data_IF_898097702434
#
_entry.id   IF_898097702434
#
_cell.length_a   1.000
_cell.length_b   1.000
_cell.length_c   1.000
_cell.angle_alpha   90.00
_cell.angle_beta   90.00
_cell.angle_gamma   90.00
#
_symmetry.space_group_name_H-M   'P 1'
#
loop_
_entity.id
_entity.type
_entity.pdbx_description
1 polymer ?
#
# COMPACT_ATOMS: atom_id res chain seq x y z
N UNK A 1 -10.04 -13.44 -14.61
CA UNK A 1 -10.39 -11.93 -13.95
C UNK A 1 -9.99 -11.69 -15.30
N UNK A 2 -11.13 -10.62 -15.77
CA UNK A 2 -10.75 -9.76 -16.63
C UNK A 2 -10.14 -8.42 -15.83
N UNK A 3 -9.26 -7.72 -16.72
CA UNK A 3 -8.79 -6.85 -16.44
C UNK A 3 -9.57 -5.46 -16.38
N UNK A 4 -9.65 -5.46 -15.50
CA UNK A 4 -10.63 -3.42 -14.82
C UNK A 4 -9.04 -2.17 -15.36
N UNK A 5 -9.45 -1.81 -16.52
CA UNK A 5 -8.72 -0.62 -16.49
C UNK A 5 -8.53 0.31 -15.78
N UNK A 6 -8.31 0.65 -14.54
CA UNK A 6 -8.35 1.42 -13.68
C UNK A 6 -7.51 2.65 -14.03
N UNK A 7 -7.50 3.69 -13.56
CA UNK A 7 -6.78 5.03 -13.65
C UNK A 7 -6.12 4.68 -12.37
N UNK A 8 -4.42 5.39 -12.36
CA UNK A 8 -3.81 5.28 -11.17
C UNK A 8 -4.47 5.92 -10.43
N UNK A 9 -5.14 6.64 -10.18
CA UNK A 9 -6.17 7.50 -9.27
C UNK A 9 -6.94 6.80 -8.79
N UNK A 10 -7.78 6.09 -9.25
CA UNK A 10 -8.35 4.76 -9.12
C UNK A 10 -8.13 3.84 -8.30
N UNK A 11 -6.77 3.47 -8.60
CA UNK A 11 -6.14 2.21 -7.96
C UNK A 11 -5.76 2.77 -6.53
N UNK A 12 -5.05 4.15 -6.63
CA UNK A 12 -4.61 4.53 -5.16
C UNK A 12 -6.04 5.40 -4.54
N UNK A 13 -6.84 5.35 -5.09
CA UNK A 13 -8.71 5.79 -3.86
C UNK A 13 -8.94 4.53 -3.43
N UNK A 14 -9.24 3.44 -4.23
CA UNK A 14 -9.13 2.58 -3.15
C UNK A 14 -8.75 1.23 -3.04
N UNK A 15 -7.03 1.63 -2.70
CA UNK A 15 -6.03 1.07 -2.14
C UNK A 15 -6.50 1.62 -0.76
N UNK A 16 -6.43 3.04 -0.67
CA UNK A 16 -6.53 4.11 0.64
C UNK A 16 -7.91 3.82 1.39
N UNK A 17 -9.36 3.49 0.82
CA UNK A 17 -10.24 2.91 0.92
C UNK A 17 -9.92 1.81 2.01
N UNK A 18 -8.96 1.01 1.69
CA UNK A 18 -8.76 -0.44 2.56
C UNK A 18 -8.26 0.17 3.42
N UNK A 19 -7.03 0.89 3.42
CA UNK A 19 -6.13 1.40 4.26
C UNK A 19 -6.70 2.05 5.46
N UNK A 20 -7.77 3.19 5.06
CA UNK A 20 -8.15 3.79 5.84
C UNK A 20 -9.42 2.80 7.17
N UNK A 21 -10.37 2.06 6.12
CA UNK A 21 -11.45 1.43 6.43
C UNK A 21 -11.23 0.21 7.65
N UNK A 22 -9.63 0.11 8.12
CA UNK A 22 -9.59 -1.45 8.65
C UNK A 22 -7.52 -1.75 8.57
N UNK A 23 -6.76 -2.02 7.49
CA UNK A 23 -5.80 -2.04 7.67
C UNK A 23 -5.25 -1.20 8.56
N UNK A 24 -5.09 0.16 8.58
CA UNK A 24 -5.07 1.16 9.25
C UNK A 24 -4.79 0.64 10.95
N UNK A 25 -6.06 0.56 11.54
CA UNK A 25 -5.71 -0.21 12.91
C UNK A 25 -5.22 -1.35 13.27
N UNK A 26 -4.72 -2.27 11.92
CA UNK A 26 -3.69 -3.59 12.24
C UNK A 26 -2.17 -3.00 12.08
N UNK A 27 -1.96 -1.92 11.42
CA UNK A 27 -0.53 -1.84 11.09
C UNK A 27 0.09 -0.93 11.29
N UNK A 28 -0.81 0.36 11.76
CA UNK A 28 -0.28 1.54 12.61
C UNK A 28 0.64 1.17 14.08
N UNK A 29 0.86 0.21 13.98
CA UNK A 29 1.67 0.06 15.55
C UNK A 29 2.96 -0.30 15.56
N UNK A 30 3.77 -0.10 16.83
CA UNK A 30 5.06 -1.03 16.60
C UNK A 30 6.05 -0.76 16.03
N UNK A 31 6.97 -1.58 15.40
CA UNK A 31 7.50 -1.54 14.23
C UNK A 31 7.44 -1.63 12.74
N UNK A 32 6.00 -1.54 12.77
CA UNK A 32 5.56 -1.49 11.23
C UNK A 32 5.54 0.16 10.58
N UNK A 33 5.17 0.93 11.62
CA UNK A 33 5.49 2.37 11.53
C UNK A 33 6.61 2.45 10.59
N UNK A 34 6.52 3.62 9.46
CA UNK A 34 7.65 3.59 8.87
C UNK A 34 8.18 2.18 7.86
N UNK A 35 7.84 1.64 7.59
CA UNK A 35 7.79 -0.09 6.91
C UNK A 35 6.80 0.73 5.24
N UNK A 36 6.92 -0.16 4.55
CA UNK A 36 6.36 0.10 3.37
C UNK A 36 5.26 -0.96 3.19
N UNK A 37 3.87 -0.60 2.69
CA UNK A 37 2.49 -1.98 2.69
C UNK A 37 2.76 -2.04 1.01
N UNK A 38 2.32 -2.90 0.74
CA UNK A 38 1.74 -2.83 -0.73
C UNK A 38 0.34 -3.39 -0.98
N UNK A 39 -0.57 -3.09 -1.16
CA UNK A 39 -2.16 -3.46 -1.05
C UNK A 39 -2.64 -3.45 -2.56
N UNK A 40 -3.44 -4.56 -2.74
CA UNK A 40 -3.96 -4.92 -4.21
C UNK A 40 -5.21 -4.44 -4.22
N UNK A 41 -5.28 -3.25 -5.24
CA UNK A 41 -7.01 -2.67 -5.04
C UNK A 41 -7.84 -3.47 -5.84
N UNK A 42 -8.02 -4.57 -6.18
CA UNK A 42 -9.18 -5.15 -6.51
C UNK A 42 -9.71 -6.11 -5.01
N UNK A 43 -8.92 -6.43 -4.26
CA UNK A 43 -9.17 -7.08 -3.47
C UNK A 43 -8.73 -6.82 -1.41
N UNK A 44 -7.85 -6.07 -1.56
CA UNK A 44 -7.39 -5.10 -0.37
C UNK A 44 -6.90 -6.43 0.18
N UNK A 45 -6.18 -7.24 -0.79
CA UNK A 45 -4.85 -8.08 0.17
C UNK A 45 -3.93 -7.37 0.44
N UNK A 46 -2.93 -7.44 1.23
CA UNK A 46 -1.59 -6.54 1.52
C UNK A 46 -0.61 -7.37 1.65
N UNK A 47 0.69 -6.65 2.05
CA UNK A 47 1.91 -7.27 2.94
C UNK A 47 2.91 -5.92 3.18
N UNK A 48 3.30 -6.67 3.73
CA UNK A 48 4.40 -5.35 4.61
C UNK A 48 5.77 -6.08 4.77
N UNK A 49 6.65 -5.16 4.35
CA UNK A 49 7.85 -5.19 4.35
C UNK A 49 8.96 -3.88 4.20
N UNK A 50 9.93 -3.96 4.14
CA UNK A 50 11.39 -2.89 4.55
C UNK A 50 10.82 -2.18 3.40
N UNK A 51 10.49 -2.33 2.10
CA UNK A 51 10.90 -1.80 0.92
C UNK A 51 9.53 -1.86 0.06
N UNK A 52 8.54 -3.04 -0.05
CA UNK A 52 7.99 -3.32 -0.93
C UNK A 52 7.85 -4.05 -2.17
N UNK A 53 8.90 -4.85 -1.77
CA UNK A 53 9.20 -5.76 -3.03
C UNK A 53 8.61 -7.07 -3.18
N UNK A 54 8.99 -7.45 -2.10
CA UNK A 54 8.56 -8.80 -1.63
C UNK A 54 6.97 -9.22 -2.00
N UNK A 55 6.22 -8.58 -1.31
CA UNK A 55 4.85 -8.35 -1.02
C UNK A 55 4.64 -7.95 -2.51
N UNK A 56 4.74 -7.46 -3.19
CA UNK A 56 4.24 -6.78 -4.31
C UNK A 56 4.35 -8.29 -5.88
N UNK A 57 6.10 -8.54 -5.38
CA UNK A 57 6.17 -10.38 -6.10
C UNK A 57 4.84 -11.03 -5.81
N UNK A 58 4.98 -11.09 -4.60
CA UNK A 58 3.73 -12.63 -3.82
C UNK A 58 2.26 -11.91 -4.66
N UNK A 59 1.93 -10.95 -4.68
CA UNK A 59 0.59 -10.33 -4.95
C UNK A 59 0.64 -10.54 -6.11
N UNK A 60 1.42 -10.05 -7.38
CA UNK A 60 1.42 -10.38 -8.67
C UNK A 60 1.71 -12.10 -9.17
N UNK A 61 2.58 -12.49 -7.78
CA UNK A 61 2.47 -14.19 -8.71
C UNK A 61 0.94 -14.98 -8.23
N UNK A 62 0.22 -14.33 -7.52
CA UNK A 62 -1.43 -15.02 -7.28
C UNK A 62 -2.02 -14.08 -8.40
N UNK A 63 -2.00 -13.53 -8.33
CA UNK A 63 -2.57 -12.65 -9.56
C UNK A 63 -1.94 -11.24 -10.29
N UNK A 64 -1.68 -12.30 -11.48
CA UNK A 64 -0.90 -11.28 -12.88
C UNK A 64 -1.49 -9.82 -12.58
N UNK A 65 -2.87 -9.84 -12.95
CA UNK A 65 -3.60 -8.49 -13.18
C UNK A 65 -3.70 -7.53 -11.77
N UNK A 66 -3.29 -8.23 -11.25
CA UNK A 66 -3.41 -7.45 -9.38
C UNK A 66 -3.02 -5.48 -9.64
N UNK A 67 -3.61 -4.98 -9.05
CA UNK A 67 -3.56 -3.53 -9.19
C UNK A 67 -3.34 -2.94 -8.13
N UNK A 68 -1.91 -3.27 -7.93
CA UNK A 68 -0.84 -2.86 -7.40
C UNK A 68 -0.53 -1.27 -6.59
N UNK A 69 -0.95 -0.72 -5.04
CA UNK A 69 -0.48 0.46 -4.44
C UNK A 69 0.17 0.47 -3.48
N UNK A 70 1.38 1.12 -3.38
CA UNK A 70 2.31 1.21 -2.28
C UNK A 70 2.24 1.84 -1.35
N UNK A 71 2.38 2.20 -0.23
CA UNK A 71 2.95 3.54 0.61
C UNK A 71 3.61 3.07 1.65
N UNK A 72 3.87 4.05 2.77
CA UNK A 72 4.53 4.20 3.86
C UNK A 72 3.76 4.03 5.18
N UNK A 73 3.77 3.16 6.15
CA UNK A 73 2.59 3.36 7.48
C UNK A 73 3.10 4.01 8.01
N UNK A 74 2.20 5.29 8.44
CA UNK A 74 1.92 6.55 9.42
C UNK A 74 2.66 7.29 8.71
N UNK A 75 2.80 7.63 7.15
CA UNK A 75 3.93 8.79 7.04
C UNK A 75 2.96 9.56 5.60
N UNK A 76 2.94 10.62 5.37
CA UNK A 76 2.20 11.81 4.52
C UNK A 76 2.82 10.84 2.95
N UNK A 77 4.07 10.01 2.27
CA UNK A 77 4.26 9.93 1.79
C UNK A 77 5.22 8.45 2.05
N UNK A 78 5.34 7.96 0.83
CA UNK A 78 5.68 6.50 0.48
C UNK A 78 7.49 7.22 0.38
N UNK A 79 7.71 8.03 -0.33
CA UNK A 79 9.26 8.95 -0.30
C UNK A 79 9.42 10.30 -0.65
N UNK A 80 10.41 10.79 0.03
CA UNK A 80 10.60 11.80 -0.56
C UNK A 80 12.15 12.15 -1.66
N UNK A 81 12.01 12.90 -2.46
CA UNK A 81 12.86 12.81 -3.49
C UNK A 81 13.95 14.63 -3.31
N UNK A 82 14.72 14.51 -2.01
CA UNK A 82 15.58 16.19 -1.91
C UNK A 82 14.79 16.57 -1.00
N UNK A 83 13.68 16.24 -0.20
CA UNK A 83 12.96 16.55 0.81
C UNK A 83 12.40 15.25 1.77
N UNK A 84 11.66 16.15 3.18
CA UNK A 84 11.40 15.09 4.03
C UNK A 84 10.11 14.76 4.11
N UNK A 85 9.77 13.48 4.12
CA UNK A 85 8.34 12.69 4.50
C UNK A 85 8.37 13.48 6.00
N UNK A 86 6.40 13.58 6.32
CA UNK A 86 6.13 13.71 7.55
C UNK A 86 5.27 12.56 7.98
N UNK A 87 5.89 12.21 9.67
CA UNK A 87 5.12 11.25 10.23
C UNK A 87 3.68 11.66 10.53
N UNK A 88 2.76 10.96 10.26
CA UNK A 88 1.38 11.19 10.60
C UNK A 88 0.80 10.68 11.69
N UNK A 89 0.61 9.52 11.54
CA UNK A 89 0.30 8.46 12.99
C UNK A 89 0.72 8.75 13.90
N UNK A 90 0.06 8.77 14.95
CA UNK A 90 -0.16 9.03 16.11
C UNK A 90 0.91 8.38 17.46
#
# INVERSE_FOLDING_TARGET
MQAIFWTVEEVAQRANQFYENGIRQEVEHGDNIGKMIVIDAETGEYGIDEIGIEPGFKLKQKNPNARLFMMRIGYNAAFGFGGTIERIAE
#
